data_IF_278504687774
#
_entry.id   IF_278504687774
#
_cell.length_a   1.000
_cell.length_b   1.000
_cell.length_c   1.000
_cell.angle_alpha   90.00
_cell.angle_beta   90.00
_cell.angle_gamma   90.00
#
_symmetry.space_group_name_H-M   'P 1'
#
loop_
_entity.id
_entity.type
_entity.pdbx_description
1 polymer ?
#
# COMPACT_ATOMS: atom_id res chain seq x y z
N UNK A 1 15.51 25.29 -1.11
CA UNK A 1 15.87 25.37 0.30
C UNK A 1 14.95 25.20 0.89
N UNK A 2 14.55 23.93 1.80
CA UNK A 2 13.30 24.16 2.70
C UNK A 2 13.25 24.95 3.60
N UNK A 3 12.11 25.51 4.23
CA UNK A 3 12.46 26.49 5.03
C UNK A 3 12.49 25.71 6.74
N UNK A 4 13.25 26.68 7.61
CA UNK A 4 13.97 25.90 8.80
C UNK A 4 12.01 25.52 9.60
N UNK A 5 12.08 24.33 9.87
CA UNK A 5 11.13 23.95 10.78
C UNK A 5 9.88 22.61 9.32
N UNK A 6 9.84 22.66 8.27
CA UNK A 6 9.58 21.87 7.42
C UNK A 6 10.04 21.19 8.00
N UNK A 7 9.27 19.73 7.93
CA UNK A 7 9.81 18.24 7.91
C UNK A 7 10.06 18.21 6.49
N UNK A 8 11.17 17.04 5.49
CA UNK A 8 11.00 17.52 4.53
C UNK A 8 9.98 16.09 4.12
N UNK A 9 9.51 16.46 2.63
CA UNK A 9 9.01 15.50 1.98
C UNK A 9 9.67 14.01 1.83
N UNK A 10 9.08 12.83 2.44
CA UNK A 10 9.77 11.31 2.43
C UNK A 10 8.47 10.69 1.25
N UNK A 11 9.21 10.00 0.58
CA UNK A 11 8.83 8.78 -0.41
C UNK A 11 9.22 7.73 -0.06
N UNK A 12 7.79 7.27 0.34
CA UNK A 12 7.79 5.46 0.61
C UNK A 12 8.22 4.91 -0.08
N UNK A 13 6.96 4.76 -1.16
CA UNK A 13 6.88 3.57 -2.22
C UNK A 13 7.41 4.12 -3.81
N UNK A 14 7.43 3.17 -4.77
CA UNK A 14 7.67 3.54 -5.99
C UNK A 14 7.15 2.17 -6.68
N UNK A 15 5.85 2.86 -7.70
CA UNK A 15 5.22 1.61 -9.07
C UNK A 15 5.63 2.45 -10.13
N UNK A 16 6.38 1.25 -10.49
CA UNK A 16 6.20 1.26 -12.04
C UNK A 16 5.32 1.09 -13.12
N UNK A 17 4.26 1.66 -13.39
CA UNK A 17 3.53 0.85 -14.04
C UNK A 17 4.33 0.59 -15.75
N UNK A 18 4.52 1.78 -16.18
CA UNK A 18 5.44 1.93 -17.58
C UNK A 18 6.66 3.07 -17.72
N UNK A 19 8.22 2.81 -18.16
CA UNK A 19 9.11 3.60 -18.14
C UNK A 19 8.57 5.06 -18.43
N UNK A 20 7.33 5.30 -18.76
CA UNK A 20 6.67 6.71 -18.92
C UNK A 20 5.85 7.54 -17.85
N UNK A 21 5.39 5.96 -16.85
CA UNK A 21 4.14 6.88 -15.98
C UNK A 21 5.17 5.50 -14.38
N UNK A 22 5.40 6.18 -14.18
CA UNK A 22 6.11 5.89 -12.53
C UNK A 22 5.46 7.02 -11.39
N UNK A 23 4.89 6.37 -10.53
CA UNK A 23 4.12 6.38 -9.28
C UNK A 23 4.98 6.58 -8.11
N UNK A 24 4.87 7.67 -7.54
CA UNK A 24 5.66 7.72 -5.73
C UNK A 24 4.74 8.20 -4.83
N UNK A 25 4.18 7.65 -3.87
CA UNK A 25 3.75 8.16 -2.66
C UNK A 25 4.34 8.27 -1.74
N UNK A 26 4.08 9.00 -0.50
CA UNK A 26 4.61 9.79 0.41
C UNK A 26 3.90 10.47 1.31
N UNK A 27 4.68 10.88 2.80
CA UNK A 27 4.52 11.96 3.34
C UNK A 27 3.24 13.27 2.85
N UNK A 28 2.27 13.39 3.89
CA UNK A 28 1.65 14.56 3.58
C UNK A 28 1.08 14.26 2.16
N UNK A 29 -0.01 13.15 2.32
CA UNK A 29 -0.35 12.82 1.26
C UNK A 29 0.24 12.91 -0.38
N UNK A 30 1.79 13.16 -0.24
CA UNK A 30 2.23 13.32 -1.47
C UNK A 30 1.97 12.24 -2.16
N UNK A 31 1.29 12.13 -3.65
CA UNK A 31 0.98 11.62 -4.95
C UNK A 31 2.16 12.01 -5.70
N UNK A 32 3.08 11.45 -6.66
CA UNK A 32 3.93 12.12 -7.88
C UNK A 32 3.55 10.98 -8.92
N UNK A 33 3.65 11.69 -9.95
CA UNK A 33 3.35 10.97 -11.44
C UNK A 33 4.45 11.35 -12.51
N UNK A 34 4.85 10.94 -13.02
CA UNK A 34 6.11 10.97 -14.00
C UNK A 34 7.12 10.20 -14.53
N UNK A 35 8.06 10.79 -14.75
CA UNK A 35 9.33 9.74 -15.24
C UNK A 35 10.93 10.34 -15.00
N UNK A 36 11.81 9.52 -15.41
CA UNK A 36 13.29 10.52 -15.04
C UNK A 36 13.38 11.22 -16.48
N UNK A 37 12.40 11.27 -17.51
CA UNK A 37 13.11 12.02 -18.70
C UNK A 37 12.39 13.06 -18.55
N UNK A 38 10.69 13.47 -18.33
CA UNK A 38 10.04 14.81 -18.37
C UNK A 38 10.32 14.95 -16.86
N UNK A 39 9.96 14.15 -15.58
CA UNK A 39 10.06 14.93 -14.31
C UNK A 39 8.91 14.66 -13.81
N UNK A 40 8.30 14.55 -12.49
CA UNK A 40 7.62 14.46 -11.49
C UNK A 40 6.50 15.44 -11.56
N UNK A 41 5.29 15.61 -11.24
CA UNK A 41 4.18 16.14 -11.45
C UNK A 41 3.29 15.31 -10.10
N UNK A 42 3.04 16.78 -8.98
CA UNK A 42 2.22 16.37 -7.84
C UNK A 42 0.87 16.24 -8.21
N UNK A 43 0.37 15.25 -7.85
CA UNK A 43 -1.34 15.00 -8.12
C UNK A 43 -2.07 14.71 -6.94
N UNK A 44 -1.26 14.70 -5.95
CA UNK A 44 -2.08 14.36 -4.64
C UNK A 44 -2.95 15.77 -4.24
N UNK A 45 -3.62 15.32 -3.42
CA UNK A 45 -4.41 16.34 -3.18
C UNK A 45 -4.02 17.47 -1.87
N UNK A 46 -4.24 18.65 -1.89
CA UNK A 46 -3.34 19.20 -1.12
C UNK A 46 -3.91 19.11 0.31
N UNK A 47 -5.13 19.01 0.83
CA UNK A 47 -5.76 18.98 1.69
C UNK A 47 -4.98 17.51 2.51
N UNK A 48 -5.26 16.63 1.62
CA UNK A 48 -4.15 15.78 2.41
C UNK A 48 -3.10 15.64 3.03
N UNK A 49 -2.76 15.04 4.24
CA UNK A 49 -1.68 14.87 5.50
C UNK A 49 -1.30 13.69 6.00
N UNK A 50 -1.73 12.37 5.27
CA UNK A 50 -1.43 11.31 6.10
C UNK A 50 0.06 10.90 5.54
N UNK A 51 0.50 10.00 6.04
CA UNK A 51 1.35 9.30 5.38
C UNK A 51 0.92 8.30 4.25
N UNK A 52 1.34 8.00 2.81
CA UNK A 52 1.16 7.52 1.96
C UNK A 52 2.13 6.22 1.97
N UNK A 53 2.04 4.89 2.24
CA UNK A 53 3.28 4.14 2.65
C UNK A 53 3.57 3.18 1.54
N UNK A 54 2.04 2.84 0.91
CA UNK A 54 2.42 1.96 -0.86
C UNK A 54 1.54 2.08 -1.78
N UNK A 55 2.01 1.85 -2.78
CA UNK A 55 1.16 2.34 -4.15
C UNK A 55 0.78 1.26 -5.04
N UNK A 56 -0.19 0.38 -5.62
CA UNK A 56 0.14 -0.73 -6.72
C UNK A 56 -1.01 -0.37 -8.03
N UNK A 57 -0.90 -0.39 -8.63
CA UNK A 57 -2.56 -0.73 -10.01
C UNK A 57 -2.72 -2.34 -9.33
N UNK A 58 -4.44 -2.20 -9.40
CA UNK A 58 -4.89 -3.23 -9.76
C UNK A 58 -5.92 -3.55 -10.42
N UNK A 59 -6.39 -4.41 -11.61
CA UNK A 59 -6.91 -4.40 -12.57
C UNK A 59 -6.88 -2.47 -12.76
N UNK A 60 -8.13 -1.84 -13.36
CA UNK A 60 -8.31 -0.41 -13.62
C UNK A 60 -7.91 0.34 -12.55
N UNK A 61 -7.79 0.55 -11.01
CA UNK A 61 -7.84 1.25 -10.06
C UNK A 61 -6.14 0.97 -9.27
N UNK A 62 -5.92 2.26 -9.02
CA UNK A 62 -4.99 2.61 -8.13
C UNK A 62 -5.18 2.00 -6.88
N UNK A 63 -4.38 0.91 -6.05
CA UNK A 63 -4.66 0.98 -3.99
C UNK A 63 -3.67 1.81 -4.08
N UNK A 64 -3.76 2.20 -2.68
CA UNK A 64 -3.11 3.07 -1.91
C UNK A 64 -3.19 2.55 -0.56
N UNK A 65 -2.07 2.54 0.15
CA UNK A 65 -1.65 1.65 1.42
C UNK A 65 -1.42 3.40 1.93
N UNK A 66 -2.31 4.13 3.17
CA UNK A 66 -1.94 5.22 3.90
C UNK A 66 -1.41 4.38 5.68
N UNK A 67 -1.21 5.16 6.56
CA UNK A 67 -0.70 5.14 7.88
C UNK A 67 -2.07 4.62 8.48
N UNK A 68 -3.39 4.56 8.41
CA UNK A 68 -4.47 4.13 8.65
C UNK A 68 -5.61 3.58 7.74
N UNK A 69 -5.41 3.54 6.82
CA UNK A 69 -6.45 3.06 5.75
C UNK A 69 -6.33 2.66 4.39
N UNK A 70 -6.60 1.61 4.01
CA UNK A 70 -6.79 1.40 2.20
C UNK A 70 -7.33 2.71 1.60
N UNK A 71 -7.05 2.86 0.63
CA UNK A 71 -7.43 3.96 -0.48
C UNK A 71 -7.35 2.89 -2.11
N UNK A 72 -9.03 3.93 -2.55
CA UNK A 72 -8.68 3.75 -4.08
C UNK A 72 -8.47 4.85 -4.87
N UNK A 73 -7.38 5.25 -5.68
CA UNK A 73 -6.85 6.57 -5.86
C UNK A 73 -7.66 6.44 -7.49
N UNK A 74 -8.10 7.69 -8.12
CA UNK A 74 -8.94 7.48 -9.35
C UNK A 74 -8.17 8.50 -9.71
N UNK A 75 -6.77 9.02 -9.60
CA UNK A 75 -6.03 10.16 -10.47
C UNK A 75 -6.48 11.82 -9.90
N UNK A 76 -7.09 11.91 -9.09
CA UNK A 76 -7.02 13.10 -8.07
C UNK A 76 -7.41 13.30 -6.94
N UNK A 77 -8.49 11.98 -6.22
CA UNK A 77 -8.50 11.98 -4.56
C UNK A 77 -8.71 10.35 -4.11
N UNK A 78 -8.38 10.35 -3.09
CA UNK A 78 -8.49 8.96 -2.73
C UNK A 78 -9.94 9.00 -1.94
N UNK A 79 -10.29 7.46 -1.98
CA UNK A 79 -11.72 6.78 -1.53
C UNK A 79 -11.33 5.88 -0.98
N UNK A 80 -12.15 5.81 0.78
CA UNK A 80 -11.65 4.71 1.30
C UNK A 80 -11.74 3.16 0.73
N UNK A 81 -11.16 2.47 0.68
CA UNK A 81 -11.09 1.25 0.43
C UNK A 81 -11.56 0.14 1.69
N UNK A 82 -12.51 -0.03 1.96
CA UNK A 82 -12.44 -0.82 3.26
C UNK A 82 -12.30 -2.27 3.24
N UNK A 83 -11.51 -2.92 3.58
CA UNK A 83 -10.97 -4.84 3.53
C UNK A 83 -12.28 -5.35 4.55
N UNK A 84 -12.73 -5.95 4.30
CA UNK A 84 -13.83 -6.54 4.72
C UNK A 84 -12.71 -7.82 5.92
N UNK A 85 -12.55 -7.30 6.97
CA UNK A 85 -11.71 -8.03 7.52
C UNK A 85 -12.32 -8.60 9.09
N UNK A 86 -12.33 -9.96 9.10
CA UNK A 86 -13.16 -10.82 9.93
C UNK A 86 -12.97 -10.65 11.57
N UNK A 87 -12.30 -9.68 11.86
CA UNK A 87 -11.80 -9.38 13.38
C UNK A 87 -12.41 -8.03 14.03
N UNK A 88 -12.96 -7.30 12.99
CA UNK A 88 -14.17 -5.98 13.07
C UNK A 88 -12.69 -5.03 13.84
N UNK A 89 -11.32 -4.44 13.31
CA UNK A 89 -9.99 -3.93 14.45
C UNK A 89 -10.26 -2.87 12.69
N UNK A 90 -9.65 -1.62 13.83
CA UNK A 90 -9.00 -0.58 12.82
C UNK A 90 -7.95 -1.08 12.20
N UNK A 91 -8.15 -0.95 10.44
CA UNK A 91 -7.06 -1.54 9.71
C UNK A 91 -5.73 -0.39 10.06
N UNK A 92 -4.49 -0.80 9.68
CA UNK A 92 -3.27 -0.48 10.04
C UNK A 92 -2.61 -1.06 8.86
N UNK A 93 -2.48 -0.37 7.46
CA UNK A 93 -2.00 -1.18 6.16
C UNK A 93 -0.53 -0.82 6.72
N UNK A 94 0.36 -1.60 5.71
CA UNK A 94 1.93 -1.39 6.10
C UNK A 94 2.45 -1.60 4.39
N UNK A 95 1.49 -2.61 3.34
CA UNK A 95 2.06 -2.41 2.23
C UNK A 95 0.76 -2.78 1.29
N UNK A 96 0.60 -2.40 0.31
CA UNK A 96 -0.17 -3.38 -0.81
C UNK A 96 0.65 -4.21 -1.98
N UNK A 97 0.02 -5.07 -2.79
CA UNK A 97 0.99 -5.76 -4.05
C UNK A 97 -0.22 -6.47 -5.09
N UNK A 98 -0.13 -6.64 -5.84
CA UNK A 98 -0.83 -7.48 -7.24
C UNK A 98 -0.08 -7.94 -7.63
N UNK A 99 -0.75 -8.95 -8.24
CA UNK A 99 0.36 -10.03 -9.19
C UNK A 99 -1.74 -10.78 -9.70
N UNK A 100 -1.38 -10.50 -11.29
CA UNK A 100 -2.99 -10.89 -11.59
C UNK A 100 -3.74 -10.16 -11.35
N UNK A 101 -4.84 -10.69 -10.93
CA UNK A 101 -5.95 -10.13 -10.82
C UNK A 101 -6.23 -9.97 -8.75
N UNK A 102 -5.28 -10.43 -8.13
CA UNK A 102 -5.16 -10.45 -7.04
C UNK A 102 -4.19 -9.71 -5.94
N UNK A 103 -4.81 -8.86 -5.36
CA UNK A 103 -4.72 -8.30 -4.78
C UNK A 103 -3.99 -8.48 -3.63
N UNK A 104 -2.96 -8.44 -2.79
CA UNK A 104 -2.45 -8.72 -1.42
C UNK A 104 -2.32 -7.38 -0.74
N UNK A 105 -2.68 -7.51 0.85
CA UNK A 105 -2.83 -6.84 1.50
C UNK A 105 -2.13 -7.34 2.98
N UNK A 106 -1.16 -5.81 3.10
CA UNK A 106 -0.52 -6.47 4.15
C UNK A 106 -0.80 -5.29 5.40
N UNK A 107 -1.29 -5.97 7.04
CA UNK A 107 -1.53 -4.86 7.76
C UNK A 107 -0.90 -5.12 8.80
N UNK A 108 -0.40 -4.26 9.62
CA UNK A 108 0.51 -4.81 10.97
C UNK A 108 -0.23 -5.27 12.13
N UNK A 109 -1.14 -5.85 11.82
CA UNK A 109 -2.34 -6.00 13.37
C UNK A 109 -3.47 -6.87 12.66
N UNK A 110 -3.71 -7.29 11.85
CA UNK A 110 -4.65 -7.77 10.96
C UNK A 110 -3.87 -8.75 10.02
N UNK A 111 -3.01 -8.77 9.97
CA UNK A 111 -2.52 -10.07 9.07
C UNK A 111 -2.10 -9.72 7.95
N UNK A 112 -2.19 -11.07 7.06
CA UNK A 112 -2.12 -10.69 5.35
C UNK A 112 -3.18 -11.51 5.20
N UNK A 113 -4.25 -10.60 3.65
CA UNK A 113 -5.31 -11.08 3.20
C UNK A 113 -5.21 -10.96 1.57
N UNK A 114 -5.87 -11.51 1.04
CA UNK A 114 -5.61 -11.24 -0.61
C UNK A 114 -7.14 -10.91 -0.73
N UNK A 115 -7.65 -10.14 -1.83
CA UNK A 115 -8.44 -9.47 -2.40
C UNK A 115 -8.50 -9.73 -3.77
N UNK A 116 -9.88 -10.42 -4.14
CA UNK A 116 -9.68 -10.51 -6.25
C UNK A 116 -11.17 -9.64 -6.62
N UNK A 117 -10.90 -8.83 -6.20
CA UNK A 117 -12.07 -7.50 -6.56
C UNK A 117 -13.54 -7.41 -6.00
N UNK A 118 -13.88 -8.92 -5.80
CA UNK A 118 -15.45 -9.08 -5.26
C UNK A 118 -15.18 -9.63 -3.51
N UNK A 119 -14.12 -10.28 -3.28
CA UNK A 119 -14.23 -11.02 -1.80
C UNK A 119 -12.61 -10.62 -1.18
N UNK A 120 -12.69 -10.50 0.11
CA UNK A 120 -11.39 -10.36 0.90
C UNK A 120 -11.38 -12.17 1.75
N UNK A 121 -10.23 -12.43 1.30
CA UNK A 121 -9.94 -13.68 2.25
C UNK A 121 -8.36 -13.60 3.12
N UNK A 122 -8.57 -13.86 4.63
CA UNK A 122 -7.40 -13.92 5.24
C UNK A 122 -6.37 -15.13 5.05
N UNK A 123 -4.88 -14.70 4.92
CA UNK A 123 -3.91 -15.59 4.78
C UNK A 123 -3.29 -16.11 5.51
N UNK A 124 -3.45 -17.15 6.25
CA UNK A 124 -3.33 -17.84 7.77
C UNK A 124 -1.81 -17.81 7.15
N UNK A 125 -1.19 -17.28 8.26
CA UNK A 125 0.30 -17.28 8.85
C UNK A 125 0.19 -19.03 9.74
N UNK A 126 1.52 -19.42 8.73
CA UNK A 126 1.82 -21.06 9.66
C UNK A 126 2.38 -20.42 11.17
N UNK A 127 1.68 -21.11 12.44
CA UNK A 127 1.95 -20.70 13.49
C UNK A 127 3.88 -20.70 14.00
N UNK A 128 4.46 -21.38 12.69
CA UNK A 128 6.18 -21.43 12.98
C UNK A 128 6.55 -20.10 12.47
N UNK A 129 6.05 -19.65 11.49
CA UNK A 129 6.27 -18.13 11.20
C UNK A 129 5.97 -17.04 12.51
N UNK A 130 4.67 -17.55 12.79
CA UNK A 130 4.88 -16.53 14.06
C UNK A 130 5.36 -16.55 15.51
N UNK A 131 6.30 -17.47 15.37
CA UNK A 131 7.05 -17.94 16.89
C UNK A 131 8.94 -16.73 17.13
N UNK A 132 8.35 -16.53 18.29
CA UNK A 132 9.21 -15.38 18.55
C UNK A 132 10.53 -15.77 18.27
N UNK A 133 10.95 -16.97 18.16
CA UNK A 133 12.45 -17.60 17.85
C UNK A 133 12.02 -18.83 16.96
N UNK A 134 11.66 -18.63 15.55
CA UNK A 134 11.71 -19.00 14.04
C UNK A 134 12.93 -20.31 13.93
N UNK A 135 12.40 -21.41 14.01
CA UNK A 135 13.19 -22.78 13.99
C UNK A 135 13.04 -23.11 12.82
N UNK A 136 12.91 -23.10 11.69
CA UNK A 136 12.48 -23.00 10.14
C UNK A 136 10.75 -24.13 10.01
N UNK A 137 10.71 -24.13 9.01
CA UNK A 137 9.58 -24.59 8.75
C UNK A 137 9.38 -26.24 9.38
N UNK A 138 8.55 -26.83 9.41
CA UNK A 138 8.63 -28.26 9.55
C UNK A 138 8.07 -28.72 8.13
N UNK A 139 9.97 -29.34 7.50
CA UNK A 139 9.32 -30.12 6.25
C UNK A 139 7.85 -30.99 6.31
N UNK A 140 7.12 -30.55 5.24
CA UNK A 140 6.20 -31.67 5.16
C UNK A 140 7.42 -32.79 3.94
N UNK A 141 6.98 -33.59 5.37
CA UNK A 141 7.72 -35.19 4.38
C UNK A 141 7.02 -35.10 3.08
N UNK A 142 7.59 -35.99 2.38
CA UNK A 142 7.41 -36.50 0.77
C UNK A 142 6.08 -37.02 0.91
#
# INVERSE_FOLDING_TARGET
MPLPGSSPYVIKDIFIETPDKVWMVGSRGTILVGNARSGFSNVGFAGDTETLLSIIRFKDKYIVASDYALHIFDAHHLTPLKPWLRRGGTPTPLRVQAVDDVLFYFDYKLGVHRFDGIRWEEIPIPSELLARDFRGLIGRGP
#
